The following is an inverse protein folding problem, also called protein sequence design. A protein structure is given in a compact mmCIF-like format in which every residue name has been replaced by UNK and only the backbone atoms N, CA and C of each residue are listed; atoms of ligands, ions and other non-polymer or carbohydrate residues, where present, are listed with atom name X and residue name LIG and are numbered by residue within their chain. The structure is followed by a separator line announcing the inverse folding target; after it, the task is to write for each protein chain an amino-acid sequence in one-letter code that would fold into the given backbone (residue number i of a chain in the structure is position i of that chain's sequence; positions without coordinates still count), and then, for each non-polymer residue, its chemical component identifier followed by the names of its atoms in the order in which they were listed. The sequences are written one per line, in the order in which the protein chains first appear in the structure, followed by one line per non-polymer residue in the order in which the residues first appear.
data_IF_771007986103
#
_entry.id   IF_771007986103
#
_cell.length_a   1.000
_cell.length_b   1.000
_cell.length_c   1.000
_cell.angle_alpha   90.00
_cell.angle_beta   90.00
_cell.angle_gamma   90.00
#
_symmetry.space_group_name_H-M   'P 1'
#
loop_
_entity.id
_entity.type
_entity.pdbx_description
1 polymer ?
#
# COMPACT_ATOMS: atom_id res chain seq x y z
N UNK A 1 -48.10 -28.26 35.62
CA UNK A 1 -47.01 -27.96 35.86
C UNK A 1 -45.21 -28.36 35.77
N UNK A 2 -44.87 -27.57 34.88
CA UNK A 2 -43.14 -28.25 35.02
C UNK A 2 -43.10 -27.37 33.26
N UNK A 3 -42.82 -26.21 32.89
CA UNK A 3 -41.32 -25.74 33.60
C UNK A 3 -40.45 -25.75 32.14
N UNK A 4 -40.76 -24.92 30.88
CA UNK A 4 -39.69 -24.68 30.24
C UNK A 4 -38.32 -24.51 30.51
N UNK A 5 -37.11 -25.19 30.02
CA UNK A 5 -35.83 -24.77 29.06
C UNK A 5 -36.01 -25.74 27.85
N UNK A 6 -35.16 -24.87 26.91
CA UNK A 6 -34.24 -23.71 26.67
C UNK A 6 -34.45 -23.56 25.16
N UNK A 7 -34.67 -22.82 24.50
CA UNK A 7 -34.46 -22.68 22.97
C UNK A 7 -33.85 -21.52 23.04
N UNK A 8 -32.52 -21.32 22.43
CA UNK A 8 -31.54 -19.92 21.99
C UNK A 8 -30.07 -20.57 22.20
N UNK A 9 -29.81 -21.63 21.33
CA UNK A 9 -28.32 -21.49 20.69
C UNK A 9 -28.41 -20.84 19.58
N UNK A 10 -28.62 -19.67 19.62
CA UNK A 10 -28.30 -18.87 18.47
C UNK A 10 -26.80 -18.28 18.28
N UNK A 11 -25.63 -19.18 18.15
CA UNK A 11 -24.24 -18.72 18.31
C UNK A 11 -24.16 -17.84 17.58
N UNK A 12 -23.83 -16.69 17.82
CA UNK A 12 -23.27 -15.11 17.03
C UNK A 12 -22.35 -15.72 16.85
N UNK A 13 -22.76 -15.85 15.28
CA UNK A 13 -21.77 -15.65 14.06
C UNK A 13 -21.17 -14.40 14.12
N UNK A 14 -20.32 -13.65 14.76
CA UNK A 14 -19.76 -12.22 14.65
C UNK A 14 -19.69 -13.25 13.22
N UNK A 15 -19.08 -11.97 12.34
CA UNK A 15 -18.59 -12.15 10.81
C UNK A 15 -16.63 -11.90 11.72
N UNK A 16 -15.77 -12.84 12.43
CA UNK A 16 -14.51 -12.86 11.71
C UNK A 16 -14.13 -11.82 10.66
N UNK A 17 -14.18 -10.75 10.19
CA UNK A 17 -13.58 -9.69 9.41
C UNK A 17 -12.29 -10.94 9.04
N UNK A 18 -12.27 -11.63 8.01
CA UNK A 18 -11.22 -12.31 7.43
C UNK A 18 -10.05 -11.87 6.85
N UNK A 19 -8.90 -11.77 7.22
CA UNK A 19 -7.93 -10.95 6.93
C UNK A 19 -7.54 -11.39 5.24
N UNK A 20 -7.47 -10.43 4.63
CA UNK A 20 -7.06 -11.00 3.18
C UNK A 20 -5.88 -11.20 2.88
N UNK A 21 -6.16 -12.47 2.28
CA UNK A 21 -4.53 -13.17 1.88
C UNK A 21 -3.82 -12.22 1.56
N UNK A 22 -1.94 -12.76 1.30
CA UNK A 22 -1.65 -11.81 0.56
C UNK A 22 -2.23 -11.83 -0.71
N UNK A 23 -2.28 -13.23 -1.44
CA UNK A 23 -2.70 -13.19 -2.45
C UNK A 23 -3.83 -12.25 -2.98
N UNK A 24 -5.14 -12.32 -1.86
CA UNK A 24 -6.22 -11.38 -2.02
C UNK A 24 -5.66 -9.96 -2.69
N UNK A 25 -4.64 -9.24 -1.94
CA UNK A 25 -4.05 -8.09 -1.52
C UNK A 25 -2.93 -7.91 -2.93
N UNK A 26 -2.84 -8.82 -3.22
CA UNK A 26 -2.06 -8.73 -5.02
C UNK A 26 -2.86 -8.41 -5.86
N UNK A 27 -3.87 -10.13 -6.04
CA UNK A 27 -4.43 -9.76 -7.22
C UNK A 27 -5.60 -8.19 -6.87
N UNK A 28 -5.54 -7.72 -6.22
CA UNK A 28 -5.57 -6.24 -5.39
C UNK A 28 -5.16 -5.09 -6.16
N UNK A 29 -3.99 -5.21 -6.10
CA UNK A 29 -3.02 -4.08 -6.54
C UNK A 29 -3.01 -4.32 -7.79
N UNK A 30 -2.47 -5.63 -8.22
CA UNK A 30 -2.42 -5.67 -9.74
C UNK A 30 -3.85 -5.19 -10.91
N UNK A 31 -4.99 -5.71 -10.08
CA UNK A 31 -6.14 -5.18 -10.77
C UNK A 31 -6.02 -3.40 -10.92
N UNK A 32 -6.04 -3.16 -9.93
CA UNK A 32 -5.76 -1.55 -9.72
C UNK A 32 -4.77 -0.91 -10.51
N UNK A 33 -3.63 -1.21 -10.70
CA UNK A 33 -2.61 -0.41 -11.20
C UNK A 33 -1.92 -1.43 -12.57
N UNK A 34 -2.73 -2.46 -13.49
CA UNK A 34 -2.50 -3.37 -14.34
C UNK A 34 -0.74 -3.28 -14.48
N UNK A 35 -0.03 -3.35 -13.56
CA UNK A 35 1.13 -3.59 -12.85
C UNK A 35 1.52 -5.50 -13.43
N UNK A 36 2.22 -5.60 -14.04
CA UNK A 36 2.78 -6.97 -14.08
C UNK A 36 3.24 -7.75 -13.18
N UNK A 37 3.15 -8.45 -12.26
CA UNK A 37 3.76 -9.18 -11.11
C UNK A 37 4.99 -10.11 -11.64
N UNK A 38 5.99 -9.94 -11.48
CA UNK A 38 7.09 -10.22 -11.49
C UNK A 38 7.99 -11.22 -10.63
N UNK A 39 7.41 -11.08 -9.72
CA UNK A 39 7.90 -12.03 -8.00
C UNK A 39 6.82 -11.64 -7.09
N UNK A 40 6.64 -13.42 -6.46
CA UNK A 40 5.82 -13.44 -5.14
C UNK A 40 6.41 -14.43 -4.42
N UNK A 41 5.81 -14.05 -3.13
CA UNK A 41 5.98 -15.00 -2.10
C UNK A 41 4.75 -15.20 -0.88
N UNK A 42 4.62 -15.50 0.01
CA UNK A 42 3.86 -15.64 0.73
C UNK A 42 3.59 -14.24 1.55
N UNK A 43 4.40 -13.32 1.69
CA UNK A 43 3.86 -12.51 2.57
C UNK A 43 4.93 -11.02 1.95
N UNK A 44 5.46 -11.12 0.44
CA UNK A 44 5.21 -10.05 -0.65
C UNK A 44 5.45 -10.50 -2.14
N UNK A 45 5.16 -9.29 -3.18
CA UNK A 45 5.02 -9.48 -4.12
C UNK A 45 5.62 -8.28 -4.48
N UNK A 46 6.48 -8.71 -5.94
CA UNK A 46 7.31 -7.49 -7.00
C UNK A 46 6.34 -7.28 -8.01
N UNK A 47 6.23 -5.91 -8.36
CA UNK A 47 5.16 -5.59 -9.56
C UNK A 47 6.29 -4.81 -10.51
N UNK A 48 6.50 -4.92 -12.15
CA UNK A 48 6.92 -3.76 -12.96
C UNK A 48 5.68 -3.07 -13.38
N UNK A 49 5.98 -1.98 -13.98
CA UNK A 49 5.12 -0.72 -14.41
C UNK A 49 5.86 -0.34 -15.30
N UNK A 50 6.42 -0.69 -16.03
CA UNK A 50 7.02 -0.38 -17.10
C UNK A 50 8.79 -0.39 -16.63
N UNK A 51 9.44 0.40 -17.94
CA UNK A 51 10.95 -0.19 -17.66
C UNK A 51 11.62 0.89 -16.74
N UNK A 52 11.21 1.66 -16.00
CA UNK A 52 12.08 2.49 -14.65
C UNK A 52 11.40 2.17 -13.70
N UNK A 53 9.49 1.71 -13.73
CA UNK A 53 9.07 2.00 -12.32
C UNK A 53 8.58 0.45 -12.17
N UNK A 54 8.77 0.21 -10.68
CA UNK A 54 8.32 -0.79 -9.92
C UNK A 54 7.26 -0.73 -8.61
N UNK A 55 6.88 -1.62 -8.53
CA UNK A 55 6.21 -1.53 -7.24
C UNK A 55 6.93 -2.40 -6.42
N UNK A 56 6.92 -2.80 -4.78
CA UNK A 56 6.97 -3.77 -3.95
C UNK A 56 5.75 -3.64 -3.08
N UNK A 57 4.50 -4.78 -3.04
CA UNK A 57 3.88 -5.14 -1.90
C UNK A 57 4.42 -5.44 -0.95
N UNK A 58 4.92 -5.44 0.33
CA UNK A 58 4.42 -6.35 1.77
C UNK A 58 3.30 -6.77 2.41
N UNK A 59 3.12 -7.56 2.22
CA UNK A 59 1.60 -8.15 2.97
C UNK A 59 1.71 -8.72 4.56
N UNK A 60 1.98 -7.91 4.90
CA UNK A 60 2.02 -8.18 6.42
C UNK A 60 1.15 -8.59 7.48
N UNK A 61 0.18 -9.36 7.04
CA UNK A 61 -0.62 -10.48 7.67
C UNK A 61 -1.65 -9.81 8.49
N UNK A 62 -1.60 -9.65 9.92
CA UNK A 62 -2.08 -9.30 11.22
C UNK A 62 -1.47 -8.10 11.31
N UNK A 63 -0.44 -7.39 11.02
CA UNK A 63 0.08 -6.14 10.94
C UNK A 63 -0.44 -5.75 10.15
N UNK A 64 0.38 -4.05 9.71
CA UNK A 64 0.03 -3.15 8.46
C UNK A 64 0.70 -3.85 7.26
N UNK A 65 0.37 -3.75 6.03
CA UNK A 65 0.18 -3.80 5.16
C UNK A 65 1.04 -2.39 4.04
N UNK A 66 2.23 -2.72 3.51
CA UNK A 66 2.67 -1.45 2.44
C UNK A 66 2.96 -1.55 1.23
N UNK A 67 2.54 -0.84 0.43
CA UNK A 67 2.81 -0.80 -0.92
C UNK A 67 4.19 0.49 -1.76
N UNK A 68 5.46 0.06 -1.89
CA UNK A 68 6.22 1.03 -2.32
C UNK A 68 6.62 1.26 -4.12
N UNK A 69 6.54 2.00 -4.10
CA UNK A 69 7.18 2.67 -5.58
C UNK A 69 8.50 3.00 -5.86
N UNK A 70 9.35 2.48 -6.99
CA UNK A 70 10.46 2.78 -7.15
C UNK A 70 10.36 3.58 -8.27
N UNK A 71 11.19 4.29 -8.76
CA UNK A 71 11.32 5.16 -10.17
C UNK A 71 12.81 5.62 -10.12
N UNK A 72 13.59 5.02 -11.15
CA UNK A 72 14.99 5.35 -11.65
C UNK A 72 14.81 6.78 -12.41
N UNK A 73 14.91 7.63 -11.77
CA UNK A 73 14.83 9.03 -12.30
C UNK A 73 14.64 10.01 -10.71
N UNK A 74 15.07 11.20 -11.33
CA UNK A 74 15.32 12.33 -10.29
C UNK A 74 13.35 12.76 -10.20
N UNK A 75 12.88 12.83 -11.49
CA UNK A 75 11.81 13.43 -11.45
C UNK A 75 10.43 12.14 -12.27
N UNK A 76 9.59 12.04 -11.43
CA UNK A 76 8.84 11.08 -11.37
C UNK A 76 7.85 11.73 -12.30
N UNK A 77 7.50 10.82 -13.75
CA UNK A 77 6.52 11.45 -14.78
C UNK A 77 4.83 10.98 -13.74
N UNK A 78 4.00 12.03 -13.94
CA UNK A 78 2.62 11.70 -13.74
C UNK A 78 2.02 10.19 -13.63
N UNK A 79 2.26 9.48 -14.83
CA UNK A 79 1.99 8.23 -14.63
C UNK A 79 2.27 7.22 -13.10
N UNK A 80 3.96 7.60 -13.12
CA UNK A 80 4.24 7.29 -11.75
C UNK A 80 3.29 7.26 -10.13
N UNK A 81 3.02 8.56 -10.51
CA UNK A 81 2.11 8.94 -9.00
C UNK A 81 0.48 8.47 -9.29
N UNK A 82 -0.10 8.19 -10.73
CA UNK A 82 -0.56 7.61 -10.64
C UNK A 82 -0.75 5.88 -10.06
N UNK A 83 0.04 5.62 -10.88
CA UNK A 83 0.58 4.11 -10.22
C UNK A 83 0.34 3.97 -8.85
N UNK A 84 1.07 4.72 -8.64
CA UNK A 84 1.56 4.59 -6.75
C UNK A 84 0.14 4.94 -5.62
N UNK A 85 -0.60 5.62 -6.35
CA UNK A 85 -1.49 6.38 -5.51
C UNK A 85 -2.89 5.32 -6.06
N UNK A 86 -3.02 4.48 -6.82
CA UNK A 86 -3.69 3.51 -7.07
C UNK A 86 -3.73 2.43 -6.20
N UNK A 87 -2.12 2.10 -5.92
CA UNK A 87 -1.38 0.44 -5.06
C UNK A 87 -1.79 1.41 -3.73
N UNK A 88 -1.59 2.63 -3.76
CA UNK A 88 -1.55 3.44 -2.23
C UNK A 88 -3.45 2.71 -1.61
N UNK A 89 -4.26 3.64 -2.41
CA UNK A 89 -5.64 3.20 -2.29
C UNK A 89 -6.24 1.90 -2.02
N UNK A 90 -5.73 0.63 -3.28
CA UNK A 90 -6.27 -0.86 -3.15
C UNK A 90 -5.12 -1.33 -1.60
N UNK A 91 -4.82 -0.95 -1.31
CA UNK A 91 -3.90 -1.63 0.25
C UNK A 91 -4.78 -0.77 1.32
N UNK A 92 -5.02 0.51 1.35
CA UNK A 92 -5.07 1.25 2.31
C UNK A 92 -7.36 1.55 2.51
N UNK A 93 -8.15 1.60 1.50
CA UNK A 93 -9.28 2.40 0.88
C UNK A 93 -8.79 3.91 1.13
N UNK A 94 -7.84 4.54 1.07
CA UNK A 94 -7.80 5.89 1.27
C UNK A 94 -7.98 6.19 -0.06
N UNK A 95 -8.65 7.36 -0.03
CA UNK A 95 -9.21 8.30 -1.24
C UNK A 95 -8.15 8.50 -2.17
N UNK A 96 -8.26 8.57 -3.52
CA UNK A 96 -6.49 8.76 -4.13
C UNK A 96 -6.00 10.43 -4.22
N UNK A 97 -7.24 10.76 -4.62
CA UNK A 97 -6.90 12.98 -3.88
C UNK A 97 -6.02 12.51 -2.90
N UNK A 98 -6.59 12.13 -1.77
CA UNK A 98 -5.41 12.58 -0.17
C UNK A 98 -4.56 11.66 -0.40
N UNK A 99 -3.69 10.47 -1.25
CA UNK A 99 -3.09 10.27 -1.04
C UNK A 99 -2.12 11.03 -1.96
N UNK A 100 -2.43 11.23 -3.55
CA UNK A 100 -2.01 12.07 -4.24
C UNK A 100 -1.33 13.36 -3.54
N UNK A 101 -2.13 14.37 -2.76
CA UNK A 101 -1.80 15.09 -1.89
C UNK A 101 -0.22 15.04 -1.13
N UNK A 102 -0.70 14.06 -0.47
CA UNK A 102 0.63 13.68 0.60
C UNK A 102 1.94 13.23 0.13
N UNK A 103 1.32 12.24 -0.95
CA UNK A 103 2.65 12.14 -1.92
C UNK A 103 3.27 13.46 -2.40
N UNK A 104 2.72 14.08 -2.95
CA UNK A 104 3.36 15.55 -3.79
C UNK A 104 4.39 16.47 -2.51
N UNK A 105 3.83 16.40 -1.44
CA UNK A 105 3.69 16.75 -0.52
C UNK A 105 5.53 16.34 0.40
N UNK A 106 5.10 15.04 0.04
CA UNK A 106 6.52 14.29 0.89
C UNK A 106 7.74 14.14 -0.34
N UNK A 107 7.22 13.80 -1.23
CA UNK A 107 8.17 14.38 -2.83
C UNK A 107 9.00 15.51 -2.38
N UNK A 108 7.74 16.70 -2.82
CA UNK A 108 8.80 17.90 -2.61
C UNK A 108 9.39 17.88 -1.43
N UNK A 109 9.10 17.45 -0.20
CA UNK A 109 10.17 17.62 0.84
C UNK A 109 11.68 17.16 0.61
N UNK A 110 10.91 15.61 0.30
CA UNK A 110 11.99 14.41 -0.02
C UNK A 110 13.27 14.86 -0.39
N UNK A 111 13.07 16.06 -1.84
CA UNK A 111 14.17 16.37 -2.73
C UNK A 111 15.23 17.46 -2.05
N UNK A 112 14.43 18.16 -0.86
CA UNK A 112 15.36 19.11 -0.26
C UNK A 112 16.04 18.04 0.76
N UNK A 113 15.59 17.74 1.40
CA UNK A 113 16.07 16.53 3.16
C UNK A 113 16.58 15.00 2.29
N UNK A 114 16.20 14.38 1.55
CA UNK A 114 16.24 13.46 0.93
C UNK A 114 15.62 12.54 1.58
N UNK A 115 14.72 12.68 2.90
CA UNK A 115 13.78 11.36 2.93
C UNK A 115 13.05 12.68 3.79
N UNK A 116 11.20 12.09 3.83
CA UNK A 116 10.57 13.06 4.11
C UNK A 116 8.71 11.93 4.57
N UNK A 117 8.12 12.13 5.40
CA UNK A 117 7.07 11.59 5.57
C UNK A 117 6.06 12.56 6.34
N UNK A 118 5.00 12.44 5.78
CA UNK A 118 3.30 12.60 5.65
C UNK A 118 2.27 11.84 6.41
N UNK A 119 1.77 12.08 7.45
CA UNK A 119 0.58 11.54 7.42
C UNK A 119 -0.76 11.94 7.07
N UNK A 120 -1.71 10.43 6.36
CA UNK A 120 -2.60 10.77 6.48
C UNK A 120 -3.57 9.56 6.64
N UNK A 121 -4.78 9.79 6.83
CA UNK A 121 -6.13 9.17 7.17
C UNK A 121 -5.67 7.83 7.64
N UNK A 122 -4.70 8.04 9.41
CA UNK A 122 -4.01 6.49 9.46
C UNK A 122 -3.64 5.81 8.84
N UNK A 123 -2.89 6.25 8.02
CA UNK A 123 -1.81 5.76 7.12
C UNK A 123 -0.63 6.98 7.36
N UNK A 124 1.23 6.17 6.46
CA UNK A 124 2.11 7.42 6.24
C UNK A 124 2.59 7.05 4.46
N UNK A 125 2.56 8.29 4.11
CA UNK A 125 3.24 8.71 2.93
C UNK A 125 4.77 8.61 3.17
N UNK A 126 5.67 8.06 3.18
CA UNK A 126 6.94 8.11 3.12
C UNK A 126 7.63 8.52 1.58
N UNK A 127 8.86 9.32 1.26
CA UNK A 127 9.60 9.39 0.15
C UNK A 127 10.88 9.77 0.34
N UNK A 128 11.76 8.86 -0.61
CA UNK A 128 13.24 9.55 -0.57
C UNK A 128 13.89 9.27 -2.07
N UNK A 129 14.54 10.70 -1.61
CA UNK A 129 15.26 10.72 -2.94
C UNK A 129 16.77 10.03 -2.80
N UNK A 130 17.48 9.36 -3.36
CA UNK A 130 19.02 9.11 -3.12
C UNK A 130 19.67 9.79 -4.86
N UNK A 131 20.96 9.84 -4.48
CA UNK A 131 21.87 10.42 -5.99
C UNK A 131 22.64 9.10 -5.55
N UNK A 132 22.38 8.25 -6.63
CA UNK A 132 23.99 6.69 -6.44
C UNK A 132 24.50 7.21 -7.34
N UNK A 133 25.82 6.52 -8.16
CA UNK A 133 26.84 6.37 -8.78
C UNK A 133 25.44 5.97 -10.19
N UNK A 134 24.86 4.81 -10.06
CA UNK A 134 24.68 4.56 -10.72
C UNK A 134 23.11 4.83 -11.32
N UNK A 135 23.04 6.26 -10.98
CA UNK A 135 21.98 7.09 -11.50
C UNK A 135 20.85 7.69 -10.33
N UNK A 136 20.30 8.88 -10.42
CA UNK A 136 18.99 9.47 -9.17
C UNK A 136 17.80 8.06 -9.25
N UNK A 137 17.33 7.83 -7.87
CA UNK A 137 16.19 7.33 -7.55
C UNK A 137 15.60 8.19 -6.84
N UNK A 138 14.06 7.85 -7.24
CA UNK A 138 12.64 7.93 -6.28
C UNK A 138 12.32 6.76 -5.85
N UNK A 139 12.01 6.97 -4.31
CA UNK A 139 11.08 6.09 -3.70
C UNK A 139 10.29 6.50 -2.86
N UNK A 140 8.52 5.78 -2.98
CA UNK A 140 7.61 6.44 -2.01
C UNK A 140 7.25 5.14 -1.62
N UNK A 141 6.40 5.25 -0.32
CA UNK A 141 5.86 4.61 0.03
C UNK A 141 4.31 4.49 1.19
N UNK A 142 3.69 4.09 0.58
CA UNK A 142 2.42 3.53 1.39
C UNK A 142 2.29 3.06 2.64
N UNK A 143 2.28 3.29 3.67
CA UNK A 143 2.48 2.21 4.86
C UNK A 143 1.36 2.54 6.04
N UNK A 144 0.38 1.38 5.96
CA UNK A 144 -1.24 1.42 7.13
C UNK A 144 0.42 1.15 8.24
N UNK A 145 -1.30 1.94 9.31
CA UNK A 145 -0.82 1.95 10.72
C UNK A 145 -1.31 -0.03 11.10
N UNK A 146 -0.57 -0.70 11.94
CA UNK A 146 -1.25 -1.21 12.58
C UNK A 146 -2.52 -0.66 13.57
N UNK A 147 -3.50 -1.48 13.33
CA UNK A 147 -4.93 -0.86 14.61
C UNK A 147 -5.10 0.50 15.06
N UNK A 148 -6.32 0.49 13.86
CA UNK A 148 -7.21 1.70 14.57
C UNK A 148 -8.42 0.90 14.84
#
# INVERSE_FOLDING_TARGET
MRSTLALLLALSASPAMAEDSCTDLIDRVQRATSATVAERSADFARFEAGPQTSLTLSCAGANASSVGAQYKGETPPEAYDTLFVQAGHAITGIAPDRLRDATRQARASAQDKRHSTVEVDGARVTCAFMRKEQGPLTLCAVIQRPGA
#
